data_IF_033199481980
#
_entry.id   IF_033199481980
#
_cell.length_a   1.000
_cell.length_b   1.000
_cell.length_c   1.000
_cell.angle_alpha   90.00
_cell.angle_beta   90.00
_cell.angle_gamma   90.00
#
_symmetry.space_group_name_H-M   'P 1'
#
loop_
_entity.id
_entity.type
_entity.pdbx_description
1 polymer ?
#
# COMPACT_ATOMS: atom_id res chain seq x y z
N UNK A 1 12.96 11.89 0.08
CA UNK A 1 12.65 12.20 1.10
C UNK A 1 13.46 11.37 2.74
N UNK A 2 14.16 10.15 2.18
CA UNK A 2 14.79 9.41 3.34
C UNK A 2 16.08 10.47 3.39
N UNK A 3 16.99 10.49 2.18
CA UNK A 3 18.02 11.15 2.05
C UNK A 3 18.45 12.77 2.30
N UNK A 4 17.52 12.95 2.46
CA UNK A 4 17.75 14.77 2.97
C UNK A 4 17.54 14.62 4.53
N UNK A 5 16.94 13.84 4.78
CA UNK A 5 16.84 13.86 6.21
C UNK A 5 18.31 13.03 6.97
N UNK A 6 18.70 12.41 6.55
CA UNK A 6 19.87 12.10 6.66
C UNK A 6 21.29 12.62 6.75
N UNK A 7 21.28 13.24 5.71
CA UNK A 7 22.19 14.68 5.31
C UNK A 7 21.98 15.67 5.89
N UNK A 8 20.28 16.11 6.47
CA UNK A 8 20.24 17.21 7.69
C UNK A 8 20.56 16.72 8.98
N UNK A 9 20.50 15.32 9.29
CA UNK A 9 20.99 14.62 10.54
C UNK A 9 22.67 14.26 11.02
N UNK A 10 23.37 14.22 9.95
CA UNK A 10 24.75 14.16 9.81
C UNK A 10 25.57 15.81 10.38
N UNK A 11 24.59 16.62 10.26
CA UNK A 11 24.95 17.80 10.29
C UNK A 11 24.65 18.62 11.75
N UNK A 12 24.14 17.36 12.38
CA UNK A 12 23.40 18.38 13.86
C UNK A 12 24.59 17.54 15.07
N UNK A 13 24.84 18.60 16.44
CA UNK A 13 25.83 18.62 17.26
C UNK A 13 25.41 17.43 18.04
N UNK A 14 26.06 16.75 18.59
CA UNK A 14 26.04 15.41 19.62
C UNK A 14 24.87 15.50 20.53
N UNK A 15 24.89 16.55 20.69
CA UNK A 15 23.42 17.17 22.30
C UNK A 15 22.38 16.70 21.38
N UNK A 16 22.23 17.67 20.32
CA UNK A 16 21.05 16.98 19.37
C UNK A 16 20.76 15.88 18.80
N UNK A 17 21.78 15.29 18.25
CA UNK A 17 21.22 13.46 18.39
C UNK A 17 21.02 12.69 19.16
N UNK A 18 21.35 12.74 20.62
CA UNK A 18 20.64 12.24 21.89
C UNK A 18 19.47 13.22 21.84
N UNK A 19 19.03 13.90 21.88
CA UNK A 19 17.47 15.00 22.20
C UNK A 19 16.88 14.20 20.86
N UNK A 20 17.78 14.17 19.43
CA UNK A 20 16.34 13.32 18.40
C UNK A 20 16.92 11.60 18.52
N UNK A 21 17.31 10.82 19.37
CA UNK A 21 17.43 9.22 19.47
C UNK A 21 16.63 9.23 20.90
N UNK A 22 16.60 10.58 21.94
CA UNK A 22 15.29 10.56 23.02
C UNK A 22 13.52 10.80 22.30
N UNK A 23 13.91 11.49 21.14
CA UNK A 23 12.32 11.86 20.98
C UNK A 23 12.01 10.37 19.48
N UNK A 24 13.08 9.80 19.25
CA UNK A 24 12.91 8.37 19.05
C UNK A 24 12.16 7.57 20.10
N UNK A 25 11.17 7.74 20.39
CA UNK A 25 10.22 6.85 21.39
C UNK A 25 10.29 5.64 21.20
N UNK A 26 10.34 5.11 22.64
CA UNK A 26 10.07 3.47 22.45
C UNK A 26 8.87 2.72 21.67
N UNK A 27 9.05 2.35 21.15
CA UNK A 27 8.23 1.56 19.50
C UNK A 27 6.55 1.27 20.46
N UNK A 28 5.56 2.58 19.84
CA UNK A 28 4.42 2.68 19.51
C UNK A 28 3.65 1.07 20.25
N UNK A 29 2.78 0.59 20.58
CA UNK A 29 2.36 -0.91 20.65
C UNK A 29 0.94 -0.47 20.34
N UNK A 30 0.35 -1.44 19.65
CA UNK A 30 -1.22 -1.27 19.69
C UNK A 30 -1.65 -1.05 20.54
N UNK A 31 -3.21 -0.35 20.80
CA UNK A 31 -3.76 -0.25 22.02
C UNK A 31 -4.84 -1.81 21.64
N UNK A 32 -5.52 -2.29 20.94
CA UNK A 32 -6.50 -3.24 20.80
C UNK A 32 -5.77 -3.83 19.79
N UNK A 33 -5.71 -5.29 19.57
CA UNK A 33 -6.06 -6.51 18.74
C UNK A 33 -6.73 -6.29 17.30
N UNK A 34 -7.33 -5.34 17.84
CA UNK A 34 -8.54 -5.14 16.65
C UNK A 34 -8.33 -4.18 15.87
N UNK A 35 -7.15 -2.84 15.84
CA UNK A 35 -6.72 -2.14 15.38
C UNK A 35 -6.00 -2.35 14.55
N UNK A 36 -4.69 -3.48 15.17
CA UNK A 36 -3.80 -4.28 14.11
C UNK A 36 -4.78 -5.38 13.39
N UNK A 37 -5.40 -5.77 13.54
CA UNK A 37 -6.19 -6.57 12.46
C UNK A 37 -7.34 -5.83 11.38
N UNK A 38 -7.45 -4.62 11.32
CA UNK A 38 -8.04 -3.99 11.00
C UNK A 38 -7.37 -3.03 9.75
N UNK A 39 -5.83 -2.47 10.26
CA UNK A 39 -5.27 -1.76 9.75
C UNK A 39 -4.24 -3.28 8.60
N UNK A 40 -4.66 -4.42 9.08
CA UNK A 40 -3.74 -5.25 8.11
C UNK A 40 -4.94 -5.55 7.19
N UNK A 41 -6.38 -5.96 7.64
CA UNK A 41 -7.66 -6.16 6.29
C UNK A 41 -7.30 -4.65 5.06
N UNK A 42 -6.99 -3.46 5.85
CA UNK A 42 -6.78 -2.25 5.07
C UNK A 42 -6.22 -2.39 4.39
N UNK A 43 -4.95 -2.88 4.33
CA UNK A 43 -3.90 -2.73 3.55
C UNK A 43 -4.18 -3.91 2.29
N UNK A 44 -4.53 -5.41 2.86
CA UNK A 44 -5.00 -6.23 1.75
C UNK A 44 -6.31 -6.37 0.98
N UNK A 45 -7.11 -5.17 0.94
CA UNK A 45 -8.46 -4.76 0.86
C UNK A 45 -8.29 -4.00 -0.25
N UNK A 46 -7.51 -4.07 -1.52
CA UNK A 46 -7.28 -2.63 -2.11
C UNK A 46 -7.88 -2.40 -3.41
N UNK A 47 -7.91 -1.53 -3.90
CA UNK A 47 -8.72 -0.67 -4.87
C UNK A 47 -8.84 -1.50 -6.27
N UNK A 48 -6.86 -2.28 -6.51
CA UNK A 48 -6.81 -3.38 -7.34
C UNK A 48 -7.69 -4.37 -7.56
N UNK A 49 -8.31 -4.74 -6.20
CA UNK A 49 -8.72 -6.08 -6.26
C UNK A 49 -10.38 -6.44 -6.57
N UNK A 50 -10.74 -4.69 -6.57
CA UNK A 50 -12.29 -4.28 -6.81
C UNK A 50 -12.61 -4.67 -8.50
N UNK A 51 -11.36 -4.50 -9.44
CA UNK A 51 -11.56 -4.01 -10.90
C UNK A 51 -10.72 -5.44 -11.74
N UNK A 52 -9.82 -5.24 -11.21
CA UNK A 52 -8.98 -6.52 -11.85
C UNK A 52 -8.81 -7.69 -11.47
N UNK A 53 -9.18 -8.21 -10.40
CA UNK A 53 -9.45 -9.98 -9.90
C UNK A 53 -10.51 -10.17 -10.71
N UNK A 54 -11.91 -9.59 -10.90
CA UNK A 54 -13.07 -10.03 -11.93
C UNK A 54 -12.51 -9.81 -13.57
N UNK A 55 -11.54 -8.66 -13.42
CA UNK A 55 -11.45 -8.64 -15.25
C UNK A 55 -10.28 -9.71 -15.58
N UNK A 56 -9.32 -10.12 -14.48
CA UNK A 56 -8.75 -11.37 -14.72
C UNK A 56 -9.59 -12.83 -14.41
N UNK A 57 -10.51 -12.70 -14.03
CA UNK A 57 -11.31 -13.69 -12.95
C UNK A 57 -12.00 -14.19 -15.34
N UNK A 58 -12.56 -13.08 -15.54
CA UNK A 58 -12.99 -13.32 -16.61
C UNK A 58 -12.48 -13.58 -18.07
N UNK A 59 -11.31 -13.11 -18.03
CA UNK A 59 -10.16 -13.43 -19.53
C UNK A 59 -9.82 -14.96 -19.54
N UNK A 60 -9.37 -15.76 -18.11
CA UNK A 60 -9.13 -16.65 -17.91
C UNK A 60 -9.85 -17.82 -17.35
N UNK A 61 -11.25 -17.69 -18.47
CA UNK A 61 -12.44 -18.98 -18.57
C UNK A 61 -13.17 -18.81 -16.69
N UNK A 62 -13.58 -17.65 -16.80
CA UNK A 62 -14.63 -17.39 -15.94
C UNK A 62 -14.27 -18.22 -14.11
N UNK A 63 -15.28 -18.70 -13.74
CA UNK A 63 -15.28 -19.55 -12.69
C UNK A 63 -14.00 -20.32 -12.31
N UNK A 64 -13.39 -20.88 -13.64
CA UNK A 64 -12.75 -21.90 -13.28
C UNK A 64 -11.01 -21.38 -12.97
N UNK A 65 -10.88 -20.34 -13.46
CA UNK A 65 -9.86 -18.96 -12.86
C UNK A 65 -9.66 -19.32 -10.96
N UNK A 66 -10.67 -19.61 -10.31
CA UNK A 66 -11.14 -19.76 -9.19
C UNK A 66 -10.39 -21.26 -8.54
N UNK A 67 -9.95 -21.92 -9.24
CA UNK A 67 -9.48 -23.03 -8.91
C UNK A 67 -8.01 -22.93 -8.80
N UNK A 68 -6.85 -22.90 -9.64
CA UNK A 68 -5.39 -22.22 -9.32
C UNK A 68 -5.57 -20.97 -8.60
N UNK A 69 -6.27 -19.89 -8.58
CA UNK A 69 -6.26 -18.73 -7.82
C UNK A 69 -6.05 -19.34 -5.88
N UNK A 70 -7.41 -20.20 -5.72
CA UNK A 70 -7.28 -20.98 -4.13
C UNK A 70 -6.09 -21.35 -3.91
N UNK A 71 -5.39 -22.84 -4.64
CA UNK A 71 -4.43 -23.42 -4.55
C UNK A 71 -3.17 -22.13 -4.25
N UNK A 72 -2.80 -21.47 -5.42
CA UNK A 72 -1.39 -20.37 -4.78
C UNK A 72 -1.92 -19.51 -3.77
N UNK A 73 -2.80 -19.42 -3.56
CA UNK A 73 -3.57 -18.39 -2.14
C UNK A 73 -3.02 -19.05 -1.09
N UNK A 74 -3.51 -20.60 -0.96
CA UNK A 74 -2.77 -21.17 0.36
C UNK A 74 -1.88 -21.87 0.68
N UNK A 75 -0.94 -22.44 -1.00
CA UNK A 75 0.17 -22.96 -0.98
C UNK A 75 1.30 -21.44 -0.65
N UNK A 76 0.91 -20.02 -1.13
CA UNK A 76 2.24 -19.20 -1.51
C UNK A 76 1.54 -17.96 -0.47
N UNK A 77 0.32 -17.61 -0.37
CA UNK A 77 -0.47 -16.47 0.17
C UNK A 77 -0.23 -16.57 1.39
N UNK A 78 -0.68 -17.90 1.55
CA UNK A 78 -0.87 -17.87 3.35
C UNK A 78 0.49 -17.84 4.22
N UNK A 79 1.73 -18.61 3.72
CA UNK A 79 2.31 -18.62 3.86
C UNK A 79 3.88 -17.59 3.84
N UNK A 80 3.53 -16.19 2.80
CA UNK A 80 4.37 -15.36 2.79
C UNK A 80 3.50 -14.66 3.70
N UNK A 81 2.21 -14.32 4.16
CA UNK A 81 1.52 -13.39 4.78
C UNK A 81 2.09 -14.02 6.44
N UNK A 82 2.33 -15.00 6.89
CA UNK A 82 2.44 -15.40 7.84
C UNK A 82 3.70 -15.22 8.53
N UNK A 83 4.90 -15.61 7.07
CA UNK A 83 6.39 -15.03 7.38
C UNK A 83 6.68 -13.62 7.61
N UNK A 84 6.37 -12.91 7.01
CA UNK A 84 6.29 -11.39 6.85
C UNK A 84 5.37 -10.99 8.23
N UNK A 85 4.69 -11.32 8.62
CA UNK A 85 4.02 -11.01 10.04
C UNK A 85 4.74 -11.50 11.03
N UNK A 86 5.40 -12.90 11.00
CA UNK A 86 6.09 -13.24 12.27
C UNK A 86 7.38 -12.90 12.37
N UNK A 87 8.11 -12.34 10.98
CA UNK A 87 9.41 -11.58 11.22
C UNK A 87 9.29 -10.34 11.71
N UNK A 88 8.34 -9.63 11.43
CA UNK A 88 8.23 -8.49 11.66
C UNK A 88 7.77 -8.10 13.30
N UNK A 89 7.04 -9.03 14.03
CA UNK A 89 6.79 -9.62 15.06
C UNK A 89 7.95 -9.36 16.00
N UNK A 90 8.86 -10.73 15.75
CA UNK A 90 10.03 -11.20 16.14
C UNK A 90 11.07 -10.16 16.32
N UNK A 91 11.11 -9.42 14.82
CA UNK A 91 12.88 -8.52 14.91
C UNK A 91 11.52 -6.85 15.38
N UNK A 92 10.74 -6.94 15.81
CA UNK A 92 10.11 -5.51 15.70
C UNK A 92 10.68 -4.12 15.63
N UNK A 93 10.74 -4.56 14.32
CA UNK A 93 11.78 -3.29 13.52
C UNK A 93 11.06 -3.40 12.20
N UNK A 94 11.87 -1.81 11.58
CA UNK A 94 11.31 -1.88 10.47
C UNK A 94 11.51 -3.26 8.91
N UNK A 95 10.77 -3.00 7.68
CA UNK A 95 11.22 -3.79 6.71
C UNK A 95 12.72 -3.55 6.54
N UNK A 96 13.52 -2.86 6.25
CA UNK A 96 14.78 -2.08 6.19
C UNK A 96 16.07 -3.01 7.04
N UNK A 97 15.65 -2.63 8.50
CA UNK A 97 16.17 -2.84 9.75
C UNK A 97 15.72 -3.94 10.01
N UNK A 98 15.19 -4.96 9.76
CA UNK A 98 14.39 -6.77 9.93
C UNK A 98 15.51 -7.23 9.39
N UNK A 99 16.13 -6.81 7.53
CA UNK A 99 16.56 -7.86 6.90
C UNK A 99 18.06 -8.27 7.61
N UNK A 100 18.57 -6.54 8.07
CA UNK A 100 19.80 -6.55 8.52
C UNK A 100 19.75 -7.47 9.91
N UNK A 101 18.86 -7.48 10.68
CA UNK A 101 19.32 -8.32 11.97
C UNK A 101 19.17 -9.54 11.30
N UNK A 102 18.66 -10.30 10.60
CA UNK A 102 18.18 -11.74 10.28
C UNK A 102 19.45 -12.01 9.45
N UNK A 103 19.84 -11.61 8.59
CA UNK A 103 21.14 -11.80 7.33
C UNK A 103 21.47 -10.38 6.35
N UNK A 104 22.62 -9.75 6.24
CA UNK A 104 22.54 -8.49 5.65
C UNK A 104 22.87 -8.60 4.55
N UNK A 105 23.04 -9.85 4.04
CA UNK A 105 23.16 -9.83 2.13
C UNK A 105 21.83 -10.06 1.43
N UNK A 106 20.41 -9.90 2.42
CA UNK A 106 19.50 -9.74 1.83
C UNK A 106 18.53 -8.33 2.24
N UNK A 107 19.56 -7.08 2.56
CA UNK A 107 19.33 -5.94 2.93
C UNK A 107 18.58 -5.32 1.63
N UNK A 108 19.27 -5.52 0.87
CA UNK A 108 18.51 -5.19 -0.75
C UNK A 108 17.19 -5.36 -0.71
N UNK A 109 16.56 -6.42 -0.44
CA UNK A 109 15.37 -6.37 0.20
C UNK A 109 14.30 -5.42 0.11
N UNK A 110 14.69 -5.11 1.75
CA UNK A 110 13.88 -4.22 2.10
C UNK A 110 13.82 -3.14 1.58
N UNK A 111 15.21 -2.56 0.75
CA UNK A 111 14.86 -1.34 -0.29
C UNK A 111 14.48 -1.17 -1.39
N UNK A 112 14.37 -2.80 -2.01
CA UNK A 112 13.37 -2.89 -3.15
C UNK A 112 12.17 -2.66 -2.77
N UNK A 113 11.14 -3.86 -1.95
CA UNK A 113 10.49 -3.11 -1.71
C UNK A 113 9.71 -1.77 -1.37
N UNK A 114 10.75 -0.82 -0.61
CA UNK A 114 10.04 0.37 0.26
C UNK A 114 10.20 1.49 -1.58
N UNK A 115 10.69 0.97 -2.29
CA UNK A 115 10.77 1.85 -4.07
C UNK A 115 9.46 1.17 -4.73
N UNK A 116 9.26 0.24 -4.71
CA UNK A 116 8.29 -0.55 -4.91
C UNK A 116 6.92 0.07 -4.37
N UNK A 117 7.04 0.65 -2.94
CA UNK A 117 5.74 1.06 -2.36
C UNK A 117 5.67 2.65 -2.66
N UNK A 118 7.06 3.20 -3.12
CA UNK A 118 6.94 4.41 -3.11
C UNK A 118 6.27 4.56 -4.66
N UNK A 119 6.44 3.82 -5.69
CA UNK A 119 6.18 3.88 -6.73
C UNK A 119 4.45 3.49 -7.23
N UNK A 120 4.06 2.29 -6.11
CA UNK A 120 2.98 2.70 -5.96
C UNK A 120 1.98 3.87 -5.27
N UNK A 121 2.60 4.04 -4.53
CA UNK A 121 2.22 5.34 -3.45
C UNK A 121 1.50 6.26 -5.13
N UNK A 122 2.77 6.96 -5.74
CA UNK A 122 2.09 7.31 -6.51
C UNK A 122 0.93 7.39 -6.95
N UNK A 123 1.20 6.25 -7.87
CA UNK A 123 -0.12 6.03 -9.32
C UNK A 123 -1.65 6.17 -8.15
N UNK A 124 -1.44 5.76 -7.08
CA UNK A 124 -2.66 5.14 -6.67
C UNK A 124 -3.47 6.50 -5.40
N UNK A 125 -2.40 7.68 -5.53
CA UNK A 125 -3.05 9.21 -5.26
C UNK A 125 -3.79 9.43 -6.24
N UNK A 126 -2.99 9.17 -7.58
CA UNK A 126 -3.88 9.80 -8.68
C UNK A 126 -5.52 9.46 -8.81
N UNK A 127 -5.23 8.36 -8.79
CA UNK A 127 -6.54 7.31 -8.60
C UNK A 127 -7.65 7.45 -7.66
N UNK A 128 -7.08 7.97 -6.59
CA UNK A 128 -8.09 8.20 -5.14
C UNK A 128 -8.54 9.38 -5.77
N UNK A 129 -7.83 10.43 -6.08
CA UNK A 129 -8.39 11.99 -6.39
C UNK A 129 -9.35 12.27 -7.47
N UNK A 130 -9.57 11.19 -8.77
CA UNK A 130 -10.32 10.44 -9.71
C UNK A 130 -11.65 10.22 -8.82
N UNK A 131 -11.41 9.29 -8.23
CA UNK A 131 -12.59 8.82 -6.98
C UNK A 131 -13.11 9.86 -6.24
N UNK A 132 -12.57 10.82 -5.63
CA UNK A 132 -13.16 11.77 -4.74
C UNK A 132 -13.40 12.69 -5.91
N UNK A 133 -12.89 13.11 -6.73
CA UNK A 133 -13.46 13.84 -7.84
C UNK A 133 -14.99 13.59 -8.04
N UNK A 134 -15.23 12.28 -8.87
CA UNK A 134 -16.32 11.48 -9.01
C UNK A 134 -17.17 11.54 -7.85
N UNK A 135 -16.84 11.43 -6.61
CA UNK A 135 -18.01 11.17 -5.25
C UNK A 135 -18.18 13.01 -5.30
N UNK A 136 -18.04 13.66 -5.20
CA UNK A 136 -18.32 15.33 -4.76
C UNK A 136 -19.48 15.77 -6.79
N UNK A 137 -19.01 15.17 -7.69
CA UNK A 137 -19.68 15.21 -8.91
C UNK A 137 -20.96 14.32 -8.74
N UNK A 138 -21.30 13.69 -7.91
CA UNK A 138 -22.50 12.50 -7.52
C UNK A 138 -23.25 13.30 -6.56
N UNK A 139 -23.47 14.22 -6.10
CA UNK A 139 -24.21 15.34 -5.23
C UNK A 139 -25.08 16.03 -6.13
N UNK A 140 -24.72 16.29 -7.67
CA UNK A 140 -25.57 16.93 -8.19
C UNK A 140 -26.77 16.13 -8.61
N UNK A 141 -28.49 16.96 -9.27
CA UNK A 141 -29.24 15.78 -9.29
C UNK A 141 -29.46 15.36 -10.43
N UNK A 142 -28.78 16.19 -11.60
CA UNK A 142 -28.15 14.83 -12.66
C UNK A 142 -26.74 14.90 -12.83
N UNK A 143 -26.48 13.33 -13.11
CA UNK A 143 -25.30 13.21 -13.46
C UNK A 143 -24.73 13.66 -14.66
N UNK A 144 -22.98 14.29 -14.09
CA UNK A 144 -22.44 14.83 -15.44
C UNK A 144 -21.91 13.89 -16.43
N UNK A 145 -22.64 12.38 -16.39
CA UNK A 145 -21.67 11.93 -17.19
C UNK A 145 -23.22 11.22 -17.92
N UNK A 146 -24.22 11.29 -17.19
CA UNK A 146 -25.65 10.97 -17.69
C UNK A 146 -26.06 11.35 -19.10
N UNK A 147 -25.69 12.58 -19.37
CA UNK A 147 -26.35 13.04 -20.90
C UNK A 147 -25.45 13.60 -21.54
N UNK A 148 -25.58 13.66 -22.79
CA UNK A 148 -24.49 14.20 -23.75
C UNK A 148 -24.44 15.66 -24.02
N UNK A 149 -24.93 16.63 -23.12
CA UNK A 149 -25.20 17.83 -23.23
C UNK A 149 -23.80 19.19 -22.80
N UNK A 150 -22.98 18.24 -22.70
CA UNK A 150 -21.78 19.26 -22.26
C UNK A 150 -20.85 19.85 -22.41
N UNK A 151 -20.45 20.43 -22.29
CA UNK A 151 -19.11 21.56 -23.16
C UNK A 151 -17.61 20.71 -23.54
N UNK A 152 -17.24 19.15 -22.78
CA UNK A 152 -16.54 18.39 -23.07
C UNK A 152 -16.86 17.59 -23.72
N UNK A 153 -18.35 16.87 -24.07
CA UNK A 153 -18.26 16.16 -25.11
C UNK A 153 -18.28 16.51 -26.85
N UNK A 154 -17.73 15.55 -27.45
CA UNK A 154 -17.10 15.59 -28.95
C UNK A 154 -18.63 15.60 -29.92
N UNK A 155 -18.82 16.44 -30.60
CA UNK A 155 -20.60 16.52 -31.33
C UNK A 155 -20.13 15.21 -32.32
N UNK A 156 -20.22 13.90 -32.14
CA UNK A 156 -20.23 12.65 -32.43
C UNK A 156 -21.09 11.52 -32.20
N UNK A 157 -22.08 11.78 -31.48
CA UNK A 157 -22.82 11.07 -31.63
C UNK A 157 -24.18 11.76 -30.98
N UNK A 158 -25.05 12.43 -32.58
CA UNK A 158 -26.72 11.79 -32.14
C UNK A 158 -27.40 11.07 -33.19
#
# INVERSE_FOLDING_TARGET
>A
MFSLLDAVFSAYPLELKKLAAFVVNERGQWNNKIEFMLSVAGEIIGLGNVWRFPYLCYKNGGGAFFVPYVIFFICCGIPVFFLETALGQFTSEGGITCWRKVCPLFEGIGYATQVIEAYLNVYYVVILAWAIFYLFNCFTTELPWASCGQYWNTGWFI
#
